data_IF_919339720358
#
_entry.id   IF_919339720358
#
_cell.length_a   1.000
_cell.length_b   1.000
_cell.length_c   1.000
_cell.angle_alpha   90.00
_cell.angle_beta   90.00
_cell.angle_gamma   90.00
#
_symmetry.space_group_name_H-M   'P 1'
#
loop_
_entity.id
_entity.type
_entity.pdbx_description
1 polymer ?
#
# COMPACT_ATOMS: atom_id res chain seq x y z
N UNK A 1 14.62 -26.61 -0.70
CA UNK A 1 13.66 -27.50 -0.27
C UNK A 1 12.13 -27.17 0.26
N UNK A 2 12.62 -25.80 0.95
CA UNK A 2 11.12 -24.99 1.49
C UNK A 2 9.72 -24.96 0.38
N UNK A 3 10.47 -24.27 -1.04
CA UNK A 3 9.47 -25.06 -2.42
C UNK A 3 9.05 -26.16 -2.46
N UNK A 4 9.86 -26.85 -2.42
CA UNK A 4 9.09 -28.41 -2.61
C UNK A 4 8.39 -28.67 -1.77
N UNK A 5 8.47 -28.40 -0.57
CA UNK A 5 7.22 -28.92 0.70
C UNK A 5 6.36 -27.66 0.01
N UNK A 6 6.13 -26.38 0.00
CA UNK A 6 5.53 -25.62 -0.21
C UNK A 6 4.38 -26.29 -1.81
N UNK A 7 4.95 -26.67 -2.77
CA UNK A 7 4.48 -27.33 -3.26
C UNK A 7 3.93 -28.31 -3.60
N UNK A 8 4.26 -29.76 -3.18
CA UNK A 8 4.10 -30.61 -2.54
C UNK A 8 2.71 -30.92 -1.72
N UNK A 9 3.04 -29.52 -1.01
CA UNK A 9 2.09 -30.17 0.53
C UNK A 9 1.28 -28.53 0.75
N UNK A 10 0.91 -28.15 -0.31
CA UNK A 10 0.34 -26.54 0.06
C UNK A 10 -0.74 -26.67 1.49
N UNK A 11 -1.66 -27.18 1.41
CA UNK A 11 -2.97 -27.47 2.90
C UNK A 11 -2.01 -27.67 3.89
N UNK A 12 -0.61 -28.47 4.37
CA UNK A 12 -0.36 -29.03 5.14
C UNK A 12 0.88 -28.37 5.55
N UNK A 13 1.59 -28.38 4.89
CA UNK A 13 2.91 -27.30 4.55
C UNK A 13 2.81 -25.88 5.26
N UNK A 14 1.56 -25.33 5.07
CA UNK A 14 1.13 -24.07 5.26
C UNK A 14 0.96 -23.74 6.67
N UNK A 15 0.58 -24.74 7.48
CA UNK A 15 0.37 -25.22 8.87
C UNK A 15 1.34 -25.17 10.11
N UNK A 16 2.59 -25.63 9.12
CA UNK A 16 3.84 -26.11 9.53
C UNK A 16 4.74 -24.45 9.64
N UNK A 17 5.08 -24.40 8.21
CA UNK A 17 5.90 -23.25 8.08
C UNK A 17 5.17 -22.11 7.10
N UNK A 18 4.66 -21.53 7.63
CA UNK A 18 3.53 -20.44 6.87
C UNK A 18 4.59 -18.89 6.47
N UNK A 19 6.03 -18.86 6.62
CA UNK A 19 6.69 -18.00 6.40
C UNK A 19 7.93 -18.24 6.47
N UNK A 20 8.47 -17.73 5.35
CA UNK A 20 9.84 -18.24 5.01
C UNK A 20 10.76 -16.48 4.38
N UNK A 21 12.01 -16.48 5.07
CA UNK A 21 12.64 -14.80 4.47
C UNK A 21 13.96 -15.26 4.29
N UNK A 22 14.07 -14.76 3.18
CA UNK A 22 15.32 -14.98 2.46
C UNK A 22 16.04 -13.47 2.04
N UNK A 23 17.32 -13.60 2.04
CA UNK A 23 17.50 -11.84 1.72
C UNK A 23 18.46 -12.36 1.08
N UNK A 24 19.24 -11.51 0.19
CA UNK A 24 20.21 -11.88 -0.96
C UNK A 24 21.33 -10.37 -1.16
N UNK A 25 22.26 -10.17 -0.35
CA UNK A 25 22.62 -8.24 -0.37
C UNK A 25 23.42 -8.29 -1.56
N UNK A 26 24.20 -9.23 -2.10
CA UNK A 26 25.29 -9.25 -3.25
C UNK A 26 24.91 -10.19 -4.24
N UNK A 27 23.80 -9.75 -5.06
CA UNK A 27 23.29 -10.68 -5.93
C UNK A 27 24.11 -10.56 -7.30
N UNK A 28 24.53 -12.34 -7.30
CA UNK A 28 25.88 -12.49 -8.13
C UNK A 28 25.08 -13.15 -9.97
N UNK A 29 23.95 -13.51 -10.00
CA UNK A 29 23.30 -13.53 -10.84
C UNK A 29 22.44 -12.29 -11.65
N UNK A 30 21.59 -12.69 -12.52
CA UNK A 30 20.82 -11.35 -12.94
C UNK A 30 19.50 -11.31 -12.01
N UNK A 31 18.50 -10.14 -11.72
CA UNK A 31 17.62 -10.18 -11.33
C UNK A 31 16.47 -11.03 -12.09
N UNK A 32 16.42 -11.50 -13.27
CA UNK A 32 15.22 -12.06 -13.69
C UNK A 32 15.77 -13.63 -13.32
N UNK A 33 16.77 -14.23 -12.67
CA UNK A 33 17.22 -15.65 -12.18
C UNK A 33 16.69 -15.57 -11.05
N UNK A 34 16.86 -14.34 -10.20
CA UNK A 34 16.25 -14.13 -8.75
C UNK A 34 14.39 -13.94 -8.49
N UNK A 35 14.12 -13.61 -9.55
CA UNK A 35 12.17 -13.13 -10.15
C UNK A 35 11.92 -14.29 -10.18
N UNK A 36 12.49 -15.36 -11.08
CA UNK A 36 12.06 -16.43 -11.05
C UNK A 36 12.12 -17.26 -9.87
N UNK A 37 13.06 -17.49 -9.26
CA UNK A 37 12.92 -17.98 -7.70
C UNK A 37 11.81 -17.38 -6.77
N UNK A 38 11.64 -16.47 -7.38
CA UNK A 38 10.12 -15.51 -5.88
C UNK A 38 9.06 -16.36 -6.45
N UNK A 39 8.94 -16.62 -8.01
CA UNK A 39 7.38 -16.92 -8.69
C UNK A 39 7.00 -18.35 -8.35
N UNK A 40 5.95 -18.20 -8.12
CA UNK A 40 4.65 -19.41 -8.21
C UNK A 40 3.93 -19.46 -8.80
N UNK A 41 4.19 -20.15 -10.25
CA UNK A 41 2.93 -20.00 -11.47
C UNK A 41 1.67 -20.70 -11.07
N UNK A 42 1.84 -22.24 -9.86
CA UNK A 42 0.55 -23.00 -9.58
C UNK A 42 0.12 -21.93 -7.91
N UNK A 43 0.47 -20.77 -7.63
CA UNK A 43 0.04 -19.65 -6.54
C UNK A 43 0.28 -20.83 -5.19
N UNK A 44 1.48 -21.67 -4.80
CA UNK A 44 1.80 -22.45 -3.91
C UNK A 44 2.18 -21.89 -2.39
N UNK A 45 2.95 -20.49 -3.00
CA UNK A 45 3.10 -19.64 -2.05
C UNK A 45 3.19 -18.40 -2.46
N UNK A 46 3.16 -17.40 -1.44
CA UNK A 46 2.88 -15.63 -1.74
C UNK A 46 4.14 -15.19 -1.59
N UNK A 47 4.66 -14.04 -2.48
CA UNK A 47 6.02 -13.31 -2.55
C UNK A 47 5.58 -12.01 -1.67
N UNK A 48 6.37 -11.48 -1.31
CA UNK A 48 6.78 -10.38 -0.35
C UNK A 48 8.15 -9.97 -1.24
N UNK A 49 8.17 -9.30 -2.10
CA UNK A 49 9.43 -8.46 -2.42
C UNK A 49 10.03 -7.50 -2.30
N UNK A 50 11.00 -7.38 -1.67
CA UNK A 50 11.85 -5.78 -1.25
C UNK A 50 13.36 -5.96 -2.34
N UNK A 51 12.93 -5.28 -3.09
CA UNK A 51 14.08 -4.77 -4.13
C UNK A 51 15.01 -3.46 -4.03
N UNK A 52 16.54 -3.82 -4.31
CA UNK A 52 17.37 -2.27 -3.79
C UNK A 52 17.20 -2.46 -5.69
N UNK A 53 17.36 -1.26 -5.85
CA UNK A 53 16.44 -0.23 -7.38
C UNK A 53 18.38 -0.70 -7.77
N UNK A 54 19.21 -0.46 -7.50
CA UNK A 54 20.67 -0.10 -8.11
C UNK A 54 21.09 -1.53 -8.53
N UNK A 55 19.82 -2.64 -8.31
CA UNK A 55 20.53 -4.55 -8.65
C UNK A 55 19.50 -4.54 -10.12
N UNK A 56 18.75 -3.90 -10.66
CA UNK A 56 18.08 -4.16 -11.49
C UNK A 56 17.79 -3.38 -12.44
N UNK A 57 18.32 -3.39 -13.77
CA UNK A 57 17.46 -2.47 -15.02
C UNK A 57 16.22 -2.02 -15.22
N UNK A 58 15.93 -1.65 -15.80
CA UNK A 58 14.75 -0.64 -16.46
C UNK A 58 13.75 -1.76 -17.11
N UNK A 59 14.66 -3.01 -17.81
CA UNK A 59 13.00 -3.50 -18.23
C UNK A 59 13.38 -4.68 -17.12
N UNK A 60 14.42 -5.05 -16.36
CA UNK A 60 13.81 -6.07 -15.01
C UNK A 60 12.53 -5.60 -14.34
N UNK A 61 12.61 -4.13 -13.97
CA UNK A 61 11.86 -3.45 -13.09
C UNK A 61 10.60 -3.29 -13.78
N UNK A 62 10.52 -3.36 -15.22
CA UNK A 62 9.16 -3.30 -15.90
C UNK A 62 8.59 -5.22 -15.98
N UNK A 63 9.59 -5.79 -15.82
CA UNK A 63 8.94 -6.99 -16.14
C UNK A 63 8.33 -7.59 -14.77
N UNK A 64 8.25 -6.67 -13.38
CA UNK A 64 8.01 -7.26 -12.15
C UNK A 64 6.66 -8.17 -11.72
N UNK A 65 5.71 -7.71 -12.78
CA UNK A 65 4.24 -8.46 -13.37
C UNK A 65 4.72 -9.76 -13.98
N UNK A 66 5.57 -10.43 -14.04
CA UNK A 66 5.87 -11.68 -14.38
C UNK A 66 6.21 -12.61 -13.54
N UNK A 67 6.33 -11.81 -11.99
CA UNK A 67 5.86 -12.53 -10.54
C UNK A 67 4.40 -12.81 -9.96
N UNK A 68 3.57 -13.93 -10.57
CA UNK A 68 2.05 -13.92 -10.79
C UNK A 68 2.05 -13.87 -9.05
N UNK A 69 2.75 -14.44 -7.93
CA UNK A 69 1.65 -14.66 -6.78
C UNK A 69 2.70 -13.69 -5.65
N UNK A 70 3.19 -12.63 -6.38
CA UNK A 70 3.40 -11.33 -5.91
C UNK A 70 2.31 -10.51 -5.01
N UNK A 71 2.43 -10.21 -3.77
CA UNK A 71 1.50 -9.73 -2.89
C UNK A 71 2.30 -8.19 -2.34
N UNK A 72 3.16 -7.81 -1.94
CA UNK A 72 3.73 -6.87 -1.38
C UNK A 72 5.16 -6.40 -2.41
N UNK A 73 5.37 -5.45 -2.86
CA UNK A 73 6.53 -4.68 -3.42
C UNK A 73 6.97 -3.16 -2.26
N UNK A 74 8.64 -3.59 -2.23
CA UNK A 74 9.33 -2.51 -1.96
C UNK A 74 10.30 -2.15 -3.15
N UNK A 75 10.10 -1.36 -3.24
CA UNK A 75 11.45 -0.31 -3.96
C UNK A 75 12.31 0.66 -3.23
N UNK A 76 13.59 0.12 -3.25
CA UNK A 76 14.62 1.05 -2.51
C UNK A 76 15.56 1.10 -3.61
N UNK A 77 15.64 2.32 -3.28
CA UNK A 77 17.65 3.18 -3.79
C UNK A 77 18.23 3.50 -2.76
N UNK A 78 19.54 3.11 -2.70
CA UNK A 78 20.46 2.99 -0.97
C UNK A 78 20.55 4.46 -1.29
N UNK A 79 20.81 5.47 -0.56
CA UNK A 79 20.78 6.79 0.47
C UNK A 79 22.14 6.95 0.01
N UNK A 80 23.46 6.14 -0.40
CA UNK A 80 24.37 6.85 -0.98
C UNK A 80 24.61 7.46 -2.76
N UNK A 81 23.86 6.74 -3.11
CA UNK A 81 23.77 6.77 -4.46
C UNK A 81 22.07 7.99 -4.52
N UNK A 82 21.90 8.08 -3.85
CA UNK A 82 21.08 9.11 -3.67
C UNK A 82 21.65 10.67 -3.70
N UNK A 83 22.39 10.38 -2.87
CA UNK A 83 23.27 11.70 -2.44
C UNK A 83 24.36 11.97 -3.75
N UNK A 84 25.03 10.85 -4.54
CA UNK A 84 25.90 11.46 -5.38
C UNK A 84 25.06 11.75 -6.66
N UNK A 85 23.68 11.65 -6.94
CA UNK A 85 22.66 12.43 -8.08
C UNK A 85 23.21 13.59 -8.66
N UNK A 86 24.37 14.13 -8.91
CA UNK A 86 24.34 15.32 -9.73
C UNK A 86 23.63 15.62 -10.72
N UNK A 87 23.28 16.35 -10.69
CA UNK A 87 21.41 16.83 -11.37
C UNK A 87 21.46 16.60 -12.77
N UNK A 88 23.08 16.08 -13.53
CA UNK A 88 22.42 16.18 -15.04
C UNK A 88 22.03 14.86 -15.64
N UNK A 89 22.30 13.74 -15.36
CA UNK A 89 21.77 12.58 -15.67
C UNK A 89 21.02 11.20 -14.64
N UNK A 90 19.28 10.57 -15.58
CA UNK A 90 18.84 9.79 -14.11
C UNK A 90 19.77 8.36 -14.43
N UNK A 91 20.22 7.75 -13.19
CA UNK A 91 20.96 6.55 -13.07
C UNK A 91 19.89 5.49 -14.27
N UNK A 92 20.79 4.88 -14.93
CA UNK A 92 20.36 3.99 -16.09
C UNK A 92 19.74 2.45 -15.30
N UNK A 93 19.30 2.90 -14.01
CA UNK A 93 18.50 2.07 -13.33
C UNK A 93 17.75 2.41 -12.40
N UNK A 94 16.85 3.69 -13.12
CA UNK A 94 15.96 4.80 -11.90
C UNK A 94 14.39 4.23 -12.18
N UNK A 95 13.69 4.13 -11.33
CA UNK A 95 12.62 3.95 -10.96
C UNK A 95 11.49 5.02 -12.22
N UNK A 96 10.94 4.89 -13.19
CA UNK A 96 10.17 5.96 -13.58
C UNK A 96 8.58 6.36 -13.68
N UNK A 97 8.01 7.23 -14.29
CA UNK A 97 6.53 6.67 -14.38
C UNK A 97 5.95 6.22 -15.54
N UNK A 98 7.25 5.87 -16.43
CA UNK A 98 6.89 5.04 -17.53
C UNK A 98 7.12 3.52 -17.31
N UNK A 99 7.75 3.38 -16.15
CA UNK A 99 7.83 1.76 -15.73
C UNK A 99 6.56 1.67 -14.98
N UNK A 100 5.97 2.48 -13.81
CA UNK A 100 4.89 2.03 -12.95
C UNK A 100 3.64 2.26 -14.07
N UNK A 101 3.50 3.26 -15.39
CA UNK A 101 2.79 2.95 -16.50
C UNK A 101 2.41 2.21 -17.11
N UNK A 102 3.82 0.77 -17.30
CA UNK A 102 4.20 -0.76 -18.22
C UNK A 102 3.21 -1.35 -17.19
N UNK A 103 3.46 -1.35 -15.49
CA UNK A 103 2.66 -2.06 -15.02
C UNK A 103 1.16 -1.94 -14.57
N UNK A 104 0.85 -0.99 -15.26
CA UNK A 104 -0.19 -0.70 -14.90
C UNK A 104 -1.52 -1.37 -16.30
N UNK A 105 -0.15 -0.67 -17.65
CA UNK A 105 -0.96 -1.54 -19.06
C UNK A 105 -0.16 -3.25 -18.91
N UNK A 106 0.14 -3.96 -17.93
CA UNK A 106 0.22 -5.15 -18.02
C UNK A 106 -0.48 -5.85 -17.16
N UNK A 107 -1.24 -5.53 -16.29
CA UNK A 107 -2.21 -5.30 -15.08
C UNK A 107 -3.68 -5.56 -15.50
N UNK A 108 -3.78 -5.23 -16.80
CA UNK A 108 -5.19 -4.79 -17.80
C UNK A 108 -4.77 -5.49 -18.93
N UNK A 109 -3.98 -5.75 -19.61
CA UNK A 109 -3.90 -6.78 -20.57
C UNK A 109 -3.32 -8.05 -20.40
N UNK A 110 -3.18 -8.57 -19.13
CA UNK A 110 -2.49 -10.01 -19.12
C UNK A 110 -2.82 -10.62 -17.09
N UNK A 111 -3.83 -9.83 -16.80
CA UNK A 111 -4.15 -10.00 -15.20
C UNK A 111 -2.23 -10.22 -14.40
N UNK A 112 -1.35 -9.67 -14.57
CA UNK A 112 -0.77 -9.06 -14.18
C UNK A 112 -0.62 -8.50 -12.83
N UNK A 113 -0.43 -8.65 -11.68
CA UNK A 113 -0.20 -7.91 -10.19
C UNK A 113 -1.72 -7.75 -9.82
N UNK A 114 -2.29 -9.30 -10.03
CA UNK A 114 -3.76 -9.53 -9.56
C UNK A 114 -3.64 -9.99 -8.24
N UNK A 115 -2.49 -9.55 -7.20
CA UNK A 115 -2.39 -10.43 -5.51
C UNK A 115 -1.65 -8.93 -5.57
N UNK A 116 -1.09 -8.39 -6.29
CA UNK A 116 -0.54 -7.08 -5.39
C UNK A 116 -1.18 -6.39 -4.54
N UNK A 117 -0.65 -5.96 -3.31
CA UNK A 117 -2.11 -5.52 -2.49
C UNK A 117 -1.51 -4.64 -2.02
N UNK A 118 0.36 -4.22 -1.20
CA UNK A 118 0.96 -3.01 -1.16
C UNK A 118 1.95 -2.78 -2.07
N UNK A 119 2.49 -1.67 -2.02
CA UNK A 119 3.85 -1.11 -2.78
C UNK A 119 4.54 -0.01 -2.20
N UNK A 120 5.84 -0.02 -1.56
CA UNK A 120 6.21 0.98 -0.82
C UNK A 120 7.82 1.33 -1.77
N UNK A 121 7.49 2.76 -1.97
CA UNK A 121 8.65 3.94 -2.48
C UNK A 121 9.66 4.16 -1.34
N UNK A 122 10.90 3.92 -1.37
CA UNK A 122 11.55 4.21 -0.99
C UNK A 122 12.82 4.92 -1.96
N UNK A 123 13.10 6.63 -1.60
CA UNK A 123 14.30 7.48 -2.31
C UNK A 123 13.83 7.39 -3.57
N UNK A 124 13.11 7.66 -4.28
CA UNK A 124 12.27 7.84 -5.72
C UNK A 124 12.61 8.94 -6.27
N UNK A 125 13.34 9.61 -7.27
CA UNK A 125 13.69 10.56 -7.52
C UNK A 125 12.85 11.05 -8.88
N UNK A 126 12.76 10.25 -9.60
CA UNK A 126 12.10 10.19 -11.15
C UNK A 126 10.73 9.94 -11.11
N UNK A 127 9.89 9.69 -9.83
CA UNK A 127 8.68 9.54 -9.82
C UNK A 127 7.82 10.97 -9.93
N UNK A 128 6.91 11.21 -10.18
CA UNK A 128 5.81 12.11 -10.51
C UNK A 128 4.41 12.03 -9.89
N UNK A 129 3.32 13.18 -9.75
CA UNK A 129 2.05 12.54 -9.85
C UNK A 129 1.54 11.72 -10.36
N UNK A 130 2.02 12.09 -11.85
CA UNK A 130 1.69 10.63 -12.80
C UNK A 130 1.59 9.11 -12.44
N UNK A 131 2.95 8.83 -11.59
CA UNK A 131 2.80 7.48 -10.94
C UNK A 131 1.59 7.22 -9.66
N UNK A 132 0.89 8.18 -8.73
CA UNK A 132 0.37 7.70 -7.84
C UNK A 132 -0.78 7.64 -9.09
N UNK A 133 -1.39 8.31 -10.30
CA UNK A 133 -2.31 8.17 -10.86
C UNK A 133 -2.31 6.69 -11.36
N UNK A 134 -1.61 6.26 -12.08
CA UNK A 134 -1.23 4.86 -12.50
C UNK A 134 -1.38 3.66 -11.09
N UNK A 135 -0.63 4.02 -10.33
CA UNK A 135 -0.43 2.74 -9.10
C UNK A 135 -2.11 2.98 -8.66
N UNK A 136 -2.74 3.74 -8.54
CA UNK A 136 -4.60 3.58 -8.77
C UNK A 136 -4.93 2.96 -9.52
N UNK A 137 -4.47 3.74 -11.07
CA UNK A 137 -5.40 2.38 -11.57
C UNK A 137 -4.85 0.84 -11.38
N UNK A 138 -3.81 0.47 -10.90
CA UNK A 138 -3.50 -0.85 -10.61
C UNK A 138 -4.61 -1.24 -9.30
N UNK A 139 -5.85 -1.68 -9.65
CA UNK A 139 -6.88 -1.58 -8.92
C UNK A 139 -6.82 -2.61 -7.70
N UNK A 140 -5.63 -3.32 -7.99
CA UNK A 140 -5.86 -4.52 -6.36
C UNK A 140 -4.30 -4.07 -5.52
N UNK A 141 -4.09 -2.95 -5.61
CA UNK A 141 -3.04 -2.23 -4.59
C UNK A 141 -4.18 -1.08 -4.08
N UNK A 142 -3.71 -1.78 -2.39
CA UNK A 142 -4.87 -1.13 -1.38
C UNK A 142 -4.04 0.25 -0.81
N UNK A 143 -2.79 -0.73 -0.52
CA UNK A 143 -1.72 0.49 0.11
C UNK A 143 -0.35 1.24 -0.11
N UNK A 144 -0.30 1.97 -0.25
CA UNK A 144 0.97 2.87 -0.69
C UNK A 144 1.81 3.43 0.19
N UNK A 145 3.37 3.46 0.15
CA UNK A 145 4.08 4.01 1.25
C UNK A 145 5.10 4.68 0.22
N UNK A 146 4.98 6.05 0.58
CA UNK A 146 6.29 7.12 0.31
C UNK A 146 7.00 7.35 1.27
N UNK A 147 8.39 7.31 0.68
CA UNK A 147 9.11 7.59 1.60
C UNK A 147 10.80 8.30 0.67
N UNK A 148 11.16 9.65 0.81
CA UNK A 148 11.85 10.29 0.47
C UNK A 148 12.01 10.39 -1.00
N UNK A 149 10.58 10.94 -1.20
CA UNK A 149 10.51 10.93 -2.39
C UNK A 149 9.84 12.45 -3.12
N UNK A 150 11.12 13.19 -3.35
CA UNK A 150 10.88 14.92 -3.39
C UNK A 150 9.80 15.48 -4.51
N UNK A 151 9.65 14.53 -5.34
CA UNK A 151 8.80 14.96 -6.69
C UNK A 151 7.33 14.63 -6.18
N UNK A 152 6.92 13.25 -5.42
CA UNK A 152 5.89 12.57 -4.97
C UNK A 152 5.05 13.62 -3.96
N UNK A 153 6.27 13.70 -2.92
CA UNK A 153 5.88 14.27 -1.43
C UNK A 153 4.89 15.88 -1.21
N UNK A 154 5.40 16.62 -1.83
CA UNK A 154 4.51 17.51 -2.31
C UNK A 154 3.37 17.81 -3.18
N UNK A 155 3.06 16.76 -3.70
CA UNK A 155 1.64 16.36 -4.60
C UNK A 155 0.86 15.99 -3.59
N UNK A 156 1.58 14.90 -2.92
CA UNK A 156 0.50 14.06 -1.88
C UNK A 156 0.19 15.29 -0.76
N UNK A 157 0.51 16.65 -0.57
CA UNK A 157 0.43 17.42 0.35
C UNK A 157 -0.69 18.38 -0.12
N UNK A 158 -0.62 18.56 -1.66
CA UNK A 158 -1.45 19.63 -2.50
C UNK A 158 -2.97 19.31 -2.86
N UNK A 159 -3.07 18.13 -3.08
CA UNK A 159 -4.30 17.83 -3.93
C UNK A 159 -4.97 16.42 -3.04
N UNK A 160 -6.38 16.16 -3.49
CA UNK A 160 -7.01 15.12 -3.27
C UNK A 160 -6.43 14.35 -4.31
N UNK A 161 -5.65 13.57 -3.92
CA UNK A 161 -5.04 12.26 -4.92
C UNK A 161 -5.71 11.73 -5.84
N UNK A 162 -5.68 11.58 -6.88
CA UNK A 162 -6.64 10.61 -7.58
C UNK A 162 -6.97 9.09 -6.89
N UNK A 163 -8.05 9.31 -6.12
CA UNK A 163 -8.48 8.03 -5.40
C UNK A 163 -7.59 7.55 -4.05
N UNK A 164 -6.49 8.27 -3.51
CA UNK A 164 -5.67 7.89 -2.47
C UNK A 164 -6.41 8.67 -1.10
N UNK A 165 -6.21 8.57 0.12
CA UNK A 165 -6.08 8.70 1.38
C UNK A 165 -5.24 8.81 1.66
N UNK A 166 -4.26 10.28 2.39
CA UNK A 166 -3.24 9.97 3.65
C UNK A 166 -4.36 9.27 4.77
N UNK A 167 -3.69 8.12 5.50
CA UNK A 167 -3.72 7.74 6.51
C UNK A 167 -3.07 7.77 7.55
N UNK A 168 -1.70 7.87 7.51
CA UNK A 168 -0.81 8.32 8.66
C UNK A 168 0.40 8.57 7.67
N UNK A 169 1.25 9.60 8.89
CA UNK A 169 2.26 9.99 8.37
C UNK A 169 3.65 9.84 9.45
N UNK A 170 4.48 9.16 9.29
CA UNK A 170 5.42 8.86 10.62
C UNK A 170 6.83 9.31 10.10
N UNK A 171 7.56 9.61 10.98
CA UNK A 171 9.28 9.90 10.61
C UNK A 171 9.71 8.72 10.04
N UNK A 172 9.67 7.85 9.76
CA UNK A 172 10.15 6.21 9.34
C UNK A 172 9.00 5.28 8.54
N UNK A 173 10.14 4.99 7.58
CA UNK A 173 8.69 3.90 6.74
C UNK A 173 8.70 2.51 7.22
N UNK A 174 7.94 1.81 7.59
CA UNK A 174 7.93 0.49 8.05
C UNK A 174 9.34 0.19 7.76
N UNK A 175 9.61 -0.71 9.14
CA UNK A 175 11.14 -1.78 8.99
C UNK A 175 11.20 -2.79 8.28
N UNK A 176 10.18 -3.64 8.25
CA UNK A 176 9.90 -4.91 7.14
C UNK A 176 9.07 -4.28 6.34
N UNK A 177 8.51 -4.87 4.39
CA UNK A 177 7.74 -4.99 4.23
C UNK A 177 6.78 -5.73 4.96
N UNK A 178 7.27 -7.30 4.98
CA UNK A 178 6.54 -8.25 5.31
C UNK A 178 5.57 -7.81 6.81
N UNK A 179 6.04 -6.68 7.56
CA UNK A 179 5.40 -6.53 9.02
C UNK A 179 4.57 -5.53 8.55
N UNK A 180 4.52 -5.00 7.65
CA UNK A 180 3.48 -4.01 6.93
C UNK A 180 2.59 -4.73 6.29
N UNK A 181 3.06 -5.39 5.49
CA UNK A 181 1.71 -6.73 4.96
C UNK A 181 0.63 -7.80 5.70
N UNK A 182 1.31 -7.87 7.08
CA UNK A 182 1.13 -8.75 7.85
C UNK A 182 0.07 -7.66 8.71
N UNK A 183 0.61 -6.90 9.26
CA UNK A 183 -0.71 -5.37 9.92
C UNK A 183 -1.76 -5.39 9.45
N UNK A 184 -1.75 -5.30 7.70
CA UNK A 184 -2.88 -4.51 6.56
C UNK A 184 -3.09 -6.05 6.16
N UNK A 185 -2.59 -6.95 6.16
CA UNK A 185 -3.77 -8.06 6.07
C UNK A 185 -4.60 -8.70 7.54
N UNK A 186 -4.24 -8.80 8.55
CA UNK A 186 -5.55 -8.41 9.75
C UNK A 186 -6.24 -7.42 10.04
N UNK A 187 -5.95 -5.74 9.21
CA UNK A 187 -6.91 -5.05 9.08
C UNK A 187 -7.74 -5.38 8.25
N UNK A 188 -7.71 -6.04 7.02
CA UNK A 188 -8.24 -6.29 6.13
C UNK A 188 -9.23 -7.05 6.25
N UNK A 189 -9.56 -7.73 7.37
CA UNK A 189 -10.14 -9.22 7.95
C UNK A 189 -11.91 -9.47 7.45
N UNK A 190 -12.13 -8.38 6.60
CA UNK A 190 -13.52 -9.44 5.55
C UNK A 190 -12.79 -10.16 3.95
N UNK A 191 -11.68 -10.05 3.93
CA UNK A 191 -11.43 -11.07 2.59
C UNK A 191 -10.44 -11.89 3.45
N UNK A 192 -10.45 -13.04 3.97
CA UNK A 192 -9.45 -14.23 4.14
C UNK A 192 -8.70 -14.06 3.44
N UNK A 193 -7.08 -14.17 3.80
CA UNK A 193 -5.60 -14.50 3.50
C UNK A 193 -6.23 -14.89 2.07
N UNK A 194 -5.80 -13.64 0.82
CA UNK A 194 -6.60 -14.02 -0.82
C UNK A 194 -5.75 -15.44 -0.84
N UNK A 195 -4.70 -15.81 -0.35
CA UNK A 195 -4.08 -17.62 -0.68
C UNK A 195 -4.47 -18.64 0.86
N UNK A 196 -4.59 -19.32 1.21
CA UNK A 196 -4.31 -19.93 1.93
C UNK A 196 -2.49 -20.63 1.50
N UNK A 197 -1.72 -19.48 1.48
CA UNK A 197 -0.60 -20.47 1.18
C UNK A 197 0.61 -19.49 1.93
N UNK A 198 1.53 -20.50 1.95
CA UNK A 198 2.86 -19.98 2.95
C UNK A 198 3.65 -18.57 2.19
N UNK A 199 3.58 -17.76 2.84
CA UNK A 199 4.97 -16.41 2.46
C UNK A 199 6.04 -16.55 2.74
N UNK A 200 6.77 -15.85 1.09
CA UNK A 200 8.43 -16.17 1.14
C UNK A 200 8.15 -14.34 1.04
N UNK A 201 9.05 -13.73 1.94
CA UNK A 201 9.97 -12.60 2.09
C UNK A 201 11.14 -12.99 1.33
N UNK A 202 11.08 -12.28 0.67
CA UNK A 202 12.07 -12.06 -0.11
C UNK A 202 12.65 -10.86 -0.39
N UNK A 203 14.17 -10.48 -0.17
CA UNK A 203 14.96 -9.23 -0.12
C UNK A 203 16.12 -9.49 -1.28
N UNK A 204 16.64 -8.62 -2.09
CA UNK A 204 17.47 -8.77 -3.33
C UNK A 204 18.03 -7.40 -3.22
N UNK A 205 19.48 -7.27 -3.41
CA UNK A 205 20.41 -6.32 -3.50
C UNK A 205 20.24 -5.69 -1.35
N UNK A 206 21.30 -4.90 -1.66
CA UNK A 206 21.35 -4.13 -0.16
C UNK A 206 20.12 -3.22 -0.10
N UNK A 207 19.72 -2.96 0.87
CA UNK A 207 18.45 -2.04 1.46
C UNK A 207 19.92 -0.88 2.17
N UNK A 208 19.03 0.15 2.30
CA UNK A 208 19.53 1.35 3.04
C UNK A 208 19.81 0.89 4.54
N UNK A 209 20.26 1.07 5.33
CA UNK A 209 20.07 0.47 7.22
C UNK A 209 19.19 1.88 7.17
N UNK A 210 17.91 1.04 8.06
CA UNK A 210 16.92 1.57 9.12
C UNK A 210 17.62 3.24 9.43
N UNK A 211 16.78 4.19 9.20
CA UNK A 211 17.29 5.65 9.83
C UNK A 211 17.30 5.72 11.20
N UNK A 212 19.02 5.69 11.41
CA UNK A 212 19.31 5.80 12.78
C UNK A 212 18.75 7.36 13.66
N UNK A 213 18.08 6.76 14.49
CA UNK A 213 17.37 8.22 15.18
C UNK A 213 18.58 8.90 15.73
N UNK A 214 18.82 9.66 14.66
CA UNK A 214 19.83 11.30 15.29
C UNK A 214 18.97 12.06 16.25
N UNK A 215 19.43 12.17 17.42
CA UNK A 215 18.77 13.28 18.66
C UNK A 215 19.33 14.44 17.37
N UNK A 216 18.90 14.90 16.98
CA UNK A 216 20.03 16.61 16.60
C UNK A 216 18.21 17.23 15.47
N UNK A 217 18.07 18.45 15.99
CA UNK A 217 17.24 19.53 15.30
C UNK A 217 18.21 20.04 14.21
N UNK A 218 17.52 20.07 13.19
CA UNK A 218 17.50 20.99 11.70
C UNK A 218 17.96 20.18 10.73
N UNK A 219 17.44 19.32 10.21
CA UNK A 219 17.58 18.62 8.63
C UNK A 219 16.04 18.01 8.80
N UNK A 220 15.36 18.74 7.28
CA UNK A 220 14.35 18.27 7.27
C UNK A 220 14.12 17.02 7.37
N UNK A 221 12.83 16.71 8.00
CA UNK A 221 12.52 15.57 8.78
C UNK A 221 12.19 15.13 7.56
N UNK A 222 12.28 13.92 6.49
CA UNK A 222 11.88 13.06 5.54
C UNK A 222 10.73 12.62 5.99
N UNK A 223 9.12 12.56 6.32
CA UNK A 223 8.00 11.95 6.64
C UNK A 223 8.08 10.59 5.12
N UNK A 224 8.04 9.06 6.12
CA UNK A 224 7.05 8.47 5.57
C UNK A 224 5.76 8.71 5.38
N UNK A 225 5.02 8.45 4.14
CA UNK A 225 3.88 9.02 3.95
C UNK A 225 2.73 7.33 3.80
N UNK A 226 1.54 6.99 4.12
CA UNK A 226 1.47 5.95 4.49
C UNK A 226 -0.07 6.22 3.76
N UNK A 227 -0.65 5.95 2.46
CA UNK A 227 -1.74 6.39 1.74
C UNK A 227 -2.39 4.93 1.71
N UNK A 228 -3.92 4.62 1.73
CA UNK A 228 -5.03 3.97 1.45
C UNK A 228 -5.74 4.28 0.50
N UNK A 229 -6.17 3.47 -0.59
CA UNK A 229 -7.04 3.46 -1.82
C UNK A 229 -8.47 3.63 -0.79
N UNK A 230 -8.93 4.89 -1.37
CA UNK A 230 -10.53 4.93 -1.26
C UNK A 230 -11.39 4.58 -2.43
N UNK A 231 -11.74 3.30 -1.92
CA UNK A 231 -13.10 2.22 -2.49
C UNK A 231 -14.10 2.94 -2.45
N UNK A 232 -14.74 3.57 -3.41
CA UNK A 232 -16.01 4.34 -3.38
C UNK A 232 -17.38 3.20 -2.19
N UNK A 233 -17.33 2.29 -2.35
CA UNK A 233 -17.66 1.27 -1.13
C UNK A 233 -17.80 1.35 0.10
N UNK A 234 -16.30 1.55 0.44
CA UNK A 234 -16.09 2.37 2.05
C UNK A 234 -16.53 3.38 2.74
N UNK A 235 -17.61 4.10 1.93
CA UNK A 235 -18.67 5.03 2.16
C UNK A 235 -19.40 4.87 3.53
N UNK A 236 -19.55 3.50 3.57
CA UNK A 236 -21.28 2.99 4.55
C UNK A 236 -20.61 2.55 5.74
N UNK A 237 -19.35 2.22 6.16
CA UNK A 237 -19.06 2.06 7.88
C UNK A 237 -18.21 2.97 8.70
N UNK A 238 -18.53 4.48 8.59
CA UNK A 238 -18.47 5.18 9.65
C UNK A 238 -19.53 6.11 9.70
N UNK A 239 -20.69 5.74 10.60
CA UNK A 239 -21.81 6.02 10.78
C UNK A 239 -22.47 5.69 11.99
N UNK A 240 -22.16 6.55 13.37
CA UNK A 240 -22.77 5.79 14.74
C UNK A 240 -21.50 5.81 15.73
N UNK A 241 -21.12 6.27 16.86
CA UNK A 241 -22.07 7.27 17.62
C UNK A 241 -20.65 8.09 18.24
N UNK A 242 -21.40 9.76 17.99
CA UNK A 242 -21.82 10.42 18.95
C UNK A 242 -21.10 10.53 20.34
N UNK A 243 -20.82 11.40 20.56
CA UNK A 243 -20.89 13.35 20.93
C UNK A 243 -20.30 13.92 21.23
N UNK A 244 -20.88 15.42 20.87
CA UNK A 244 -20.27 17.03 20.92
C UNK A 244 -21.29 17.39 22.52
N UNK A 245 -20.45 17.57 23.36
CA UNK A 245 -21.01 18.41 24.80
C UNK A 245 -20.36 19.55 25.50
N UNK A 246 -20.81 20.53 25.03
CA UNK A 246 -20.56 21.58 25.84
C UNK A 246 -21.65 22.71 25.39
N UNK A 247 -22.44 22.95 26.22
CA UNK A 247 -23.60 23.99 26.87
C UNK A 247 -23.20 25.83 26.34
N UNK A 248 -24.50 26.13 26.42
CA UNK A 248 -24.87 27.24 26.47
C UNK A 248 -26.47 27.32 26.34
N UNK A 249 -27.26 27.44 27.88
CA UNK A 249 -28.27 28.63 28.09
C UNK A 249 -29.60 28.59 27.72
N UNK A 250 -30.85 28.92 28.77
CA UNK A 250 -32.01 28.63 28.86
C UNK A 250 -33.14 29.75 28.32
N UNK A 251 -33.94 29.55 27.85
CA UNK A 251 -35.34 30.24 27.66
C UNK A 251 -35.55 31.78 27.18
N UNK A 252 -36.61 32.36 27.42
CA UNK A 252 -37.64 31.95 26.49
C UNK A 252 -38.38 33.13 25.72
N UNK A 253 -39.33 32.91 24.78
CA UNK A 253 -40.18 33.91 24.52
C UNK A 253 -41.90 33.31 23.75
N UNK A 254 -42.92 33.35 24.76
CA UNK A 254 -44.30 33.43 24.84
C UNK A 254 -44.48 32.89 23.61
N UNK A 255 -45.69 31.81 23.95
CA UNK A 255 -47.03 31.42 23.19
C UNK A 255 -47.93 32.21 22.97
N UNK A 256 -48.64 32.19 22.20
CA UNK A 256 -49.69 32.86 22.18
C UNK A 256 -50.59 32.03 21.44
N UNK A 257 -51.84 31.36 22.32
CA UNK A 257 -53.17 31.04 22.11
C UNK A 257 -54.18 31.08 20.54
N UNK A 258 -54.37 30.48 19.46
CA UNK A 258 -55.75 30.38 19.48
C UNK A 258 -56.40 29.11 19.18
N UNK A 259 -57.50 29.09 20.01
CA UNK A 259 -58.20 27.91 20.27
C UNK A 259 -58.79 27.91 18.70
N UNK A 260 -58.64 26.36 18.08
CA UNK A 260 -60.30 25.29 17.67
C UNK A 260 -60.05 24.50 17.44
N UNK A 261 -61.14 23.46 18.17
CA UNK A 261 -62.33 22.86 17.47
C UNK A 261 -61.05 21.36 17.14
N UNK A 262 -61.13 20.52 17.96
CA UNK A 262 -60.95 18.38 17.88
C UNK A 262 -62.44 18.30 17.14
N UNK A 263 -62.21 17.64 16.14
CA UNK A 263 -63.26 16.91 15.59
C UNK A 263 -62.95 15.20 15.68
N UNK A 264 -64.15 14.59 16.79
CA UNK A 264 -63.63 13.06 17.34
C UNK A 264 -64.36 12.33 15.77
N UNK A 265 -64.78 12.31 14.80
CA UNK A 265 -65.21 11.70 13.87
C UNK A 265 -64.21 10.25 12.90
N UNK A 266 -63.12 11.30 12.85
CA UNK A 266 -61.85 10.80 11.76
C UNK A 266 -60.97 10.23 13.24
N UNK A 267 -61.29 9.74 13.75
CA UNK A 267 -59.80 8.92 14.80
C UNK A 267 -60.70 7.53 15.33
N UNK A 268 -61.78 7.13 14.55
CA UNK A 268 -62.15 5.69 14.44
C UNK A 268 -62.57 4.75 13.31
N UNK A 269 -62.28 4.73 12.54
CA UNK A 269 -62.93 4.21 11.30
C UNK A 269 -61.73 2.98 10.75
N UNK A 270 -60.17 2.92 11.33
CA UNK A 270 -59.31 2.32 11.13
C UNK A 270 -59.30 0.93 12.25
N UNK A 271 -60.08 0.89 13.31
CA UNK A 271 -60.11 -0.86 13.80
C UNK A 271 -60.91 -1.91 13.58
N UNK A 272 -61.40 -1.79 12.24
CA UNK A 272 -62.09 -3.02 11.51
C UNK A 272 -61.79 -3.30 9.85
#
# INVERSE_FOLDING_TARGET
MWKVFATAYPDQFFKVEPYRSMKIEGPQASMTDYLRLATSDGLSWQTVLTLGQSYADVHELASLGSVKNLVALEIATPEHLAANIEVTKPPATALTDRIIRCWNEEAESSDRFRYLRIVVLKNQWQLTESSLIYLWRLRTVQYLVVYGCPKLIPEISRIRLAGWMVVDEKPYPPHTLYEFYKACSDALTGDKSILAAPILDFQIGQMPPPPRRKRGKGIDRLSAIYLQRIDSDTKKRKGHQAHPSQSEQVQPRKAVMKNRTKDIGDMLCDFF
#
